data_IF_588636290527
#
_entry.id   IF_588636290527
#
_cell.length_a   1.000
_cell.length_b   1.000
_cell.length_c   1.000
_cell.angle_alpha   90.00
_cell.angle_beta   90.00
_cell.angle_gamma   90.00
#
_symmetry.space_group_name_H-M   'P 1'
#
loop_
_entity.id
_entity.type
_entity.pdbx_description
1 polymer ?
#
# COMPACT_ATOMS: atom_id res chain seq x y z
N UNK A 1 -17.77 15.54 -27.95
CA UNK A 1 -18.71 15.71 -26.90
C UNK A 1 -17.79 15.71 -25.28
N UNK A 2 -16.43 16.01 -25.14
CA UNK A 2 -16.04 15.39 -23.95
C UNK A 2 -14.69 16.72 -23.40
N UNK A 3 -15.00 17.83 -24.13
CA UNK A 3 -14.23 19.02 -24.24
C UNK A 3 -14.48 20.24 -23.03
N UNK A 4 -15.70 19.47 -21.98
CA UNK A 4 -16.09 20.55 -21.17
C UNK A 4 -16.17 20.32 -19.53
N UNK A 5 -15.70 18.95 -19.03
CA UNK A 5 -15.63 18.24 -17.50
C UNK A 5 -14.46 19.54 -17.23
N UNK A 6 -15.34 20.66 -16.30
CA UNK A 6 -14.40 21.67 -15.91
C UNK A 6 -12.61 20.99 -15.14
N UNK A 7 -12.01 21.98 -15.32
CA UNK A 7 -10.96 21.52 -14.70
C UNK A 7 -11.03 21.47 -13.16
N UNK A 8 -11.92 21.76 -12.54
CA UNK A 8 -12.53 21.19 -11.15
C UNK A 8 -12.54 19.68 -10.91
N UNK A 9 -13.55 18.74 -12.09
CA UNK A 9 -13.38 17.74 -12.20
C UNK A 9 -12.43 16.45 -12.28
N UNK A 10 -11.55 17.25 -13.17
CA UNK A 10 -9.90 16.31 -13.44
C UNK A 10 -8.91 16.27 -12.73
N UNK A 11 -9.31 17.66 -11.64
CA UNK A 11 -8.41 17.98 -10.40
C UNK A 11 -8.96 16.65 -9.20
N UNK A 12 -10.01 16.83 -9.30
CA UNK A 12 -11.06 15.80 -8.12
C UNK A 12 -11.18 14.23 -8.11
N UNK A 13 -11.23 14.03 -9.52
CA UNK A 13 -10.66 12.71 -10.06
C UNK A 13 -9.32 12.57 -9.45
N UNK A 14 -8.52 13.00 -10.04
CA UNK A 14 -7.14 12.67 -10.06
C UNK A 14 -6.40 12.82 -8.16
N UNK A 15 -7.25 13.64 -7.48
CA UNK A 15 -7.56 13.25 -6.38
C UNK A 15 -8.05 11.95 -5.48
N UNK A 16 -9.06 12.00 -6.16
CA UNK A 16 -10.29 10.53 -5.15
C UNK A 16 -9.17 9.16 -5.71
N UNK A 17 -8.07 9.31 -7.23
CA UNK A 17 -7.83 8.20 -7.70
C UNK A 17 -7.04 8.23 -6.88
N UNK A 18 -6.37 9.28 -6.09
CA UNK A 18 -4.98 9.01 -5.16
C UNK A 18 -5.42 8.47 -3.71
N UNK A 19 -6.03 9.21 -3.41
CA UNK A 19 -7.05 8.63 -2.11
C UNK A 19 -7.41 7.01 -1.98
N UNK A 20 -8.01 7.14 -3.05
CA UNK A 20 -8.34 5.36 -3.35
C UNK A 20 -7.30 4.44 -3.29
N UNK A 21 -5.89 4.38 -3.97
CA UNK A 21 -4.93 4.05 -4.20
C UNK A 21 -4.39 4.41 -2.94
N UNK A 22 -4.10 5.33 -2.25
CA UNK A 22 -3.67 5.41 -0.88
C UNK A 22 -3.80 4.44 0.09
N UNK A 23 -5.48 4.60 0.24
CA UNK A 23 -6.45 3.97 1.34
C UNK A 23 -6.44 2.50 1.29
N UNK A 24 -6.96 2.03 0.02
CA UNK A 24 -7.05 0.54 -0.51
C UNK A 24 -5.78 0.01 -0.49
N UNK A 25 -4.98 0.64 -1.36
CA UNK A 25 -3.56 -0.24 -1.86
C UNK A 25 -2.86 0.06 -0.67
N UNK A 26 -2.95 1.00 0.14
CA UNK A 26 -1.82 1.21 1.50
C UNK A 26 -2.59 0.02 2.53
N UNK A 27 -3.92 0.07 3.10
CA UNK A 27 -4.12 -0.95 3.21
C UNK A 27 -3.67 -2.25 3.44
N UNK A 28 -4.28 -2.67 1.79
CA UNK A 28 -3.42 -4.02 1.20
C UNK A 28 -1.81 -4.41 1.73
N UNK A 29 -1.17 -3.22 1.64
CA UNK A 29 0.18 -2.94 1.55
C UNK A 29 0.70 -2.97 2.57
N UNK A 30 0.23 -2.75 3.83
CA UNK A 30 -0.07 -2.87 5.47
C UNK A 30 -0.18 -4.32 5.62
N UNK A 31 -1.06 -4.71 5.85
CA UNK A 31 -1.51 -6.20 5.83
C UNK A 31 -1.01 -7.13 5.20
N UNK A 32 -0.03 -7.27 3.62
CA UNK A 32 1.09 -7.74 3.34
C UNK A 32 2.13 -7.81 4.09
N UNK A 33 2.89 -6.42 4.41
CA UNK A 33 3.67 -5.94 5.27
C UNK A 33 3.86 -6.61 6.74
N UNK A 34 2.58 -6.49 7.32
CA UNK A 34 2.12 -7.86 8.88
C UNK A 34 2.74 -8.99 8.52
N UNK A 35 2.59 -9.61 7.24
CA UNK A 35 2.48 -10.88 7.23
C UNK A 35 4.20 -11.57 6.50
N UNK A 36 4.14 -10.76 5.79
CA UNK A 36 5.78 -10.80 5.02
C UNK A 36 6.93 -10.84 6.62
N UNK A 37 6.50 -9.37 7.33
CA UNK A 37 7.38 -9.51 8.86
C UNK A 37 7.23 -10.65 9.49
N UNK A 38 6.20 -10.95 9.95
CA UNK A 38 5.38 -12.13 10.92
C UNK A 38 6.67 -13.60 10.43
N UNK A 39 6.50 -13.76 9.31
CA UNK A 39 6.65 -15.01 8.70
C UNK A 39 8.61 -14.79 8.36
N UNK A 40 8.71 -14.20 8.71
CA UNK A 40 10.73 -13.75 8.12
C UNK A 40 11.49 -13.20 9.61
N UNK A 41 10.56 -12.63 11.02
CA UNK A 41 11.41 -12.78 12.29
C UNK A 41 11.51 -13.60 12.80
N UNK A 42 12.77 -13.96 13.42
CA UNK A 42 12.84 -15.03 13.82
C UNK A 42 13.02 -14.39 15.57
N UNK A 43 11.29 -14.20 16.04
CA UNK A 43 11.13 -14.08 16.86
C UNK A 43 10.21 -15.34 17.60
N UNK A 44 9.13 -14.74 19.09
CA UNK A 44 8.17 -15.77 19.10
C UNK A 44 7.39 -15.47 18.45
N UNK A 45 6.10 -16.29 17.83
CA UNK A 45 5.07 -15.99 17.26
C UNK A 45 3.75 -14.31 18.08
N UNK A 46 3.80 -14.53 19.12
CA UNK A 46 3.37 -13.27 20.06
C UNK A 46 4.13 -12.09 19.90
N UNK A 47 5.45 -12.37 20.01
CA UNK A 47 6.09 -11.34 19.27
C UNK A 47 6.39 -10.53 18.19
N UNK A 48 6.42 -11.72 17.33
CA UNK A 48 6.43 -11.37 15.64
C UNK A 48 5.14 -10.21 15.23
N UNK A 49 3.80 -10.96 15.62
CA UNK A 49 2.32 -10.65 15.63
C UNK A 49 2.36 -8.83 16.41
N UNK A 50 3.15 -9.04 17.31
CA UNK A 50 3.17 -7.50 17.89
C UNK A 50 3.71 -6.57 16.73
N UNK A 51 5.24 -6.94 16.38
CA UNK A 51 6.00 -5.83 15.94
C UNK A 51 5.90 -5.75 14.37
N UNK A 52 5.29 -6.75 13.98
CA UNK A 52 4.51 -6.71 12.38
C UNK A 52 3.66 -5.86 12.26
N UNK A 53 2.75 -6.05 13.44
CA UNK A 53 1.61 -4.70 13.12
C UNK A 53 1.43 -3.42 13.60
N UNK A 54 2.68 -3.36 14.48
CA UNK A 54 3.38 -2.03 14.77
C UNK A 54 4.19 -1.28 13.52
N UNK A 55 4.66 -2.63 12.51
CA UNK A 55 5.51 -1.89 11.57
C UNK A 55 4.25 -1.40 10.16
N UNK A 56 2.88 -2.86 10.12
CA UNK A 56 2.35 -2.32 9.49
C UNK A 56 1.15 -1.11 10.06
N UNK A 57 0.77 -0.79 10.76
CA UNK A 57 0.26 0.49 11.20
C UNK A 57 1.09 2.09 10.53
N UNK A 58 2.45 1.70 10.82
CA UNK A 58 3.42 2.60 10.06
C UNK A 58 3.82 2.63 8.36
N UNK A 59 3.33 1.64 7.83
CA UNK A 59 3.18 1.23 6.43
C UNK A 59 2.24 2.45 5.95
N UNK A 60 0.77 2.29 6.26
CA UNK A 60 -0.45 3.02 6.01
C UNK A 60 -0.51 4.51 5.54
N UNK A 61 0.50 5.26 6.49
CA UNK A 61 0.54 6.49 6.78
C UNK A 61 1.55 6.53 5.18
N UNK A 62 2.44 6.54 5.61
CA UNK A 62 3.80 5.99 4.78
C UNK A 62 3.33 6.03 2.99
N UNK A 63 2.53 4.83 3.09
CA UNK A 63 2.19 4.43 1.37
C UNK A 63 1.12 6.01 1.30
N UNK A 64 0.29 6.67 1.85
CA UNK A 64 -0.60 7.20 1.76
C UNK A 64 -0.16 8.75 1.49
N UNK A 65 1.17 8.95 1.92
CA UNK A 65 1.68 10.04 1.71
C UNK A 65 2.82 9.66 0.43
N UNK A 66 2.70 8.86 0.28
CA UNK A 66 3.52 8.54 -0.92
C UNK A 66 2.77 8.51 -2.71
N UNK A 67 1.34 8.19 -2.45
CA UNK A 67 0.63 8.34 -3.23
C UNK A 67 0.30 10.22 -3.61
N UNK A 68 0.08 10.68 -3.04
CA UNK A 68 0.22 12.10 -2.98
C UNK A 68 1.51 12.61 -3.45
N UNK A 69 3.09 12.08 -3.17
CA UNK A 69 3.99 12.53 -3.53
C UNK A 69 4.14 12.25 -5.29
N UNK A 70 3.59 11.29 -5.44
CA UNK A 70 4.18 10.90 -7.12
C UNK A 70 3.32 12.30 -8.20
N UNK A 71 3.97 12.13 -9.53
CA UNK A 71 3.50 13.40 -10.15
C UNK A 71 2.23 13.04 -10.83
N UNK A 72 2.05 11.89 -10.99
CA UNK A 72 0.73 11.63 -11.93
C UNK A 72 -0.31 10.14 -11.15
N UNK A 73 -1.49 10.31 -10.91
CA UNK A 73 -1.99 9.60 -10.09
C UNK A 73 -1.63 7.50 -10.96
N UNK A 74 -1.44 7.50 -12.21
CA UNK A 74 -1.04 7.11 -12.66
C UNK A 74 0.53 5.97 -12.36
N UNK A 75 1.20 7.09 -11.86
CA UNK A 75 2.08 6.60 -10.82
C UNK A 75 2.54 6.23 -9.72
N UNK A 76 1.17 6.69 -9.01
CA UNK A 76 1.18 6.33 -7.68
C UNK A 76 0.34 4.91 -7.48
N UNK A 77 -0.69 4.44 -8.77
CA UNK A 77 -1.02 2.82 -8.54
C UNK A 77 0.18 1.92 -8.95
N UNK A 78 0.75 2.18 -9.76
CA UNK A 78 1.91 1.79 -10.04
C UNK A 78 2.65 1.48 -9.49
N UNK A 79 3.12 2.28 -8.23
CA UNK A 79 4.26 1.94 -7.44
C UNK A 79 3.53 1.10 -5.84
N UNK A 80 2.14 1.71 -6.12
CA UNK A 80 1.69 0.69 -4.96
C UNK A 80 1.09 -0.83 -5.58
N UNK A 81 1.01 -0.81 -6.56
CA UNK A 81 0.75 -2.44 -6.94
C UNK A 81 2.86 -2.92 -6.31
N UNK A 82 3.75 -2.46 -7.40
CA UNK A 82 4.97 -2.67 -7.27
C UNK A 82 5.31 -3.30 -5.59
N UNK A 83 4.34 -1.97 -4.71
CA UNK A 83 5.06 -2.53 -3.12
C UNK A 83 4.17 -3.75 -3.10
N UNK A 84 3.14 -3.87 -3.28
CA UNK A 84 2.14 -5.06 -2.62
C UNK A 84 2.87 -6.43 -3.62
N UNK A 85 3.00 -6.29 -4.59
CA UNK A 85 3.64 -7.76 -5.39
C UNK A 85 4.93 -7.85 -4.54
N UNK A 86 5.66 -6.91 -4.41
CA UNK A 86 6.91 -7.33 -3.35
C UNK A 86 6.59 -8.17 -2.28
N UNK A 87 6.23 -7.40 -1.53
CA UNK A 87 5.90 -8.43 -0.03
C UNK A 87 4.78 -9.22 -0.45
N UNK A 88 4.20 -9.44 -1.32
CA UNK A 88 3.70 -10.98 -1.20
C UNK A 88 4.37 -11.53 -1.96
N UNK A 89 5.20 -11.41 -2.68
CA UNK A 89 6.46 -12.48 -2.73
C UNK A 89 7.36 -12.22 -1.59
N UNK A 90 8.18 -11.93 -0.86
CA UNK A 90 8.41 -11.79 0.27
C UNK A 90 8.06 -13.23 1.05
N UNK A 91 6.87 -12.82 1.39
CA UNK A 91 5.44 -13.58 1.99
C UNK A 91 6.09 -14.86 1.73
N UNK A 92 5.16 -15.24 0.56
CA UNK A 92 5.31 -16.26 -0.44
C UNK A 92 6.65 -17.47 0.20
N UNK A 93 7.50 -16.58 -0.46
CA UNK A 93 8.80 -17.04 -0.50
C UNK A 93 9.29 -17.70 1.04
N UNK A 94 9.03 -16.77 2.11
CA UNK A 94 9.00 -17.25 3.36
C UNK A 94 8.31 -18.17 4.10
N UNK A 95 7.63 -18.56 3.47
CA UNK A 95 6.25 -20.22 3.47
C UNK A 95 5.52 -19.26 3.87
N UNK A 96 4.77 -18.61 3.53
CA UNK A 96 3.13 -18.44 3.93
C UNK A 96 2.12 -18.95 3.16
N UNK A 97 1.58 -19.17 3.60
CA UNK A 97 0.41 -19.71 2.78
C UNK A 97 -1.10 -19.54 3.32
N UNK A 98 -2.24 -18.73 2.42
CA UNK A 98 -3.33 -18.16 2.86
C UNK A 98 -4.05 -19.61 3.31
#
# INVERSE_FOLDING_TARGET
MILFLAPRTQVALAITSRVLAGVGGGYLSSALLAIAAASVLPLSRSDATIVSTLLALLCWPVMMMMCFSTRTATRAWGLTVMVCLALAAIALLAGWRP
#
